data_IF_068016146573
#
_entry.id   IF_068016146573
#
_cell.length_a   1.000
_cell.length_b   1.000
_cell.length_c   1.000
_cell.angle_alpha   90.00
_cell.angle_beta   90.00
_cell.angle_gamma   90.00
#
_symmetry.space_group_name_H-M   'P 1'
#
loop_
_entity.id
_entity.type
_entity.pdbx_description
1 polymer ?
#
# COMPACT_ATOMS: atom_id res chain seq x y z
N UNK A 1 8.77 17.18 -11.42
CA UNK A 1 9.22 16.03 -11.30
C UNK A 1 8.33 15.28 -12.53
N UNK A 2 9.03 13.89 -12.54
CA UNK A 2 9.38 12.95 -13.84
C UNK A 2 7.78 12.05 -13.54
N UNK A 3 6.68 12.21 -14.23
CA UNK A 3 5.81 11.18 -13.67
C UNK A 3 5.64 9.85 -14.31
N UNK A 4 5.92 8.37 -13.26
CA UNK A 4 5.92 7.45 -13.57
C UNK A 4 5.40 6.78 -15.35
N UNK A 5 5.98 6.89 -16.25
CA UNK A 5 5.15 6.46 -17.74
C UNK A 5 4.91 5.28 -17.87
N UNK A 6 4.75 4.19 -17.74
CA UNK A 6 4.23 2.89 -17.65
C UNK A 6 3.88 2.10 -16.56
N UNK A 7 2.65 2.07 -16.41
CA UNK A 7 1.80 1.44 -15.32
C UNK A 7 0.91 0.55 -15.75
N UNK A 8 0.58 -0.52 -14.81
CA UNK A 8 -0.22 -2.13 -15.30
C UNK A 8 -0.81 -2.32 -13.73
N UNK A 9 -2.50 -2.83 -14.32
CA UNK A 9 -3.05 -3.74 -13.22
C UNK A 9 -2.57 -4.96 -13.57
N UNK A 10 -2.07 -5.78 -12.33
CA UNK A 10 -1.35 -7.44 -12.29
C UNK A 10 -2.81 -8.12 -11.30
N UNK A 11 -3.20 -8.70 -12.44
CA UNK A 11 -4.51 -9.27 -11.34
C UNK A 11 -4.91 -10.94 -11.67
N UNK A 12 -5.40 -11.75 -10.74
CA UNK A 12 -5.73 -12.99 -11.02
C UNK A 12 -7.09 -13.47 -11.64
N UNK A 13 -7.78 -12.16 -12.15
CA UNK A 13 -9.11 -12.15 -12.81
C UNK A 13 -8.90 -12.06 -14.22
N UNK A 14 -9.58 -12.84 -14.88
CA UNK A 14 -9.74 -12.89 -16.45
C UNK A 14 -10.29 -11.19 -17.02
N UNK A 15 -9.91 -10.50 -17.34
CA UNK A 15 -10.69 -8.97 -18.57
C UNK A 15 -11.76 -9.49 -19.03
N UNK A 16 -11.59 -10.56 -19.47
CA UNK A 16 -12.60 -11.18 -20.98
C UNK A 16 -13.87 -11.43 -19.55
N UNK A 17 -13.81 -11.89 -18.55
CA UNK A 17 -15.30 -12.27 -17.17
C UNK A 17 -15.50 -11.10 -16.83
N UNK A 18 -15.47 -9.91 -17.69
CA UNK A 18 -16.31 -8.95 -16.48
C UNK A 18 -17.60 -8.44 -17.20
N UNK A 19 -18.65 -8.07 -16.78
CA UNK A 19 -19.67 -7.70 -17.06
C UNK A 19 -19.17 -6.23 -17.82
N UNK A 20 -20.64 -5.98 -18.12
CA UNK A 20 -20.80 -4.84 -19.57
C UNK A 20 -20.26 -3.57 -18.92
N UNK A 21 -20.42 -3.39 -17.34
CA UNK A 21 -19.67 -1.83 -16.77
C UNK A 21 -18.69 -2.19 -16.11
N UNK A 22 -17.80 -3.65 -16.43
CA UNK A 22 -16.50 -3.66 -16.24
C UNK A 22 -15.91 -3.87 -15.11
N UNK A 23 -17.09 -4.25 -14.93
CA UNK A 23 -16.51 -5.38 -13.36
C UNK A 23 -16.74 -6.70 -13.52
N UNK A 24 -15.97 -7.38 -12.60
CA UNK A 24 -15.54 -9.12 -12.50
C UNK A 24 -16.64 -10.11 -11.23
N UNK A 25 -17.25 -10.41 -11.70
CA UNK A 25 -18.43 -10.96 -11.07
C UNK A 25 -18.38 -12.13 -10.10
N UNK A 26 -17.90 -11.66 -8.88
CA UNK A 26 -17.30 -12.22 -7.80
C UNK A 26 -18.20 -13.12 -7.30
N UNK A 27 -18.73 -13.84 -7.39
CA UNK A 27 -19.98 -14.62 -7.13
C UNK A 27 -19.18 -15.87 -7.19
N UNK A 28 -18.20 -16.49 -7.95
CA UNK A 28 -17.59 -17.48 -8.80
C UNK A 28 -16.07 -18.36 -8.37
N UNK A 29 -15.62 -17.17 -7.60
CA UNK A 29 -13.98 -17.19 -6.91
C UNK A 29 -13.84 -16.85 -5.47
N UNK A 30 -12.86 -16.91 -4.46
CA UNK A 30 -12.39 -17.02 -3.90
C UNK A 30 -11.45 -15.48 -3.77
N UNK A 31 -11.47 -14.21 -2.86
CA UNK A 31 -11.34 -13.16 -3.00
C UNK A 31 -10.02 -12.83 -1.37
N UNK A 32 -10.08 -13.93 -0.61
CA UNK A 32 -9.26 -13.90 1.01
C UNK A 32 -8.49 -15.37 1.42
N UNK A 33 -7.31 -15.25 2.07
CA UNK A 33 -6.41 -16.70 2.56
C UNK A 33 -7.93 -17.17 3.33
N UNK A 34 -8.23 -16.33 3.96
CA UNK A 34 -9.57 -16.98 5.18
C UNK A 34 -10.68 -17.97 4.51
N UNK A 35 -10.75 -18.08 3.19
CA UNK A 35 -11.53 -18.66 2.22
C UNK A 35 -10.86 -19.89 2.19
N UNK A 36 -9.71 -20.44 2.49
CA UNK A 36 -9.36 -22.11 2.29
C UNK A 36 -10.06 -22.83 3.13
N UNK A 37 -9.86 -23.83 2.55
CA UNK A 37 -11.03 -25.09 2.41
C UNK A 37 -12.12 -24.87 2.37
N UNK A 38 -12.86 -23.52 2.13
CA UNK A 38 -14.63 -23.32 1.71
C UNK A 38 -14.67 -23.68 0.52
N UNK A 39 -15.88 -24.28 0.08
CA UNK A 39 -16.42 -25.04 -0.93
C UNK A 39 -16.74 -23.28 -1.72
N UNK A 40 -16.11 -23.19 -3.23
CA UNK A 40 -16.46 -22.12 -4.23
C UNK A 40 -16.86 -22.44 -5.66
N UNK A 41 -17.70 -22.47 -6.10
CA UNK A 41 -17.69 -22.99 -7.40
C UNK A 41 -17.88 -24.28 -7.51
N UNK A 42 -18.81 -25.29 -6.06
CA UNK A 42 -18.42 -26.78 -6.27
C UNK A 42 -17.11 -26.79 -6.52
N UNK A 43 -15.60 -26.59 -6.08
CA UNK A 43 -14.95 -27.09 -5.40
C UNK A 43 -14.18 -26.19 -4.15
N UNK A 44 -13.57 -27.17 -3.38
CA UNK A 44 -12.52 -26.57 -2.38
C UNK A 44 -11.29 -25.62 -3.05
N UNK A 45 -11.67 -24.70 -2.01
CA UNK A 45 -10.02 -23.82 -2.44
C UNK A 45 -9.37 -24.24 -1.24
N UNK A 46 -8.39 -24.68 -1.90
CA UNK A 46 -7.03 -25.04 -1.23
C UNK A 46 -5.69 -24.39 -0.87
N UNK A 47 -5.05 -24.64 0.05
CA UNK A 47 -3.68 -24.11 0.74
C UNK A 47 -2.89 -23.90 -0.60
N UNK A 48 -2.62 -24.96 -1.00
CA UNK A 48 -1.89 -24.74 -2.77
C UNK A 48 -1.73 -24.03 -3.65
N UNK A 49 -3.76 -23.98 -3.91
CA UNK A 49 -4.18 -23.07 -5.17
C UNK A 49 -3.95 -21.63 -4.46
N UNK A 50 -4.20 -21.51 -3.51
CA UNK A 50 -3.77 -20.03 -2.45
C UNK A 50 -1.94 -19.87 -2.50
N UNK A 51 -1.20 -20.93 -2.34
CA UNK A 51 -0.06 -20.58 -2.33
C UNK A 51 1.04 -20.58 -4.09
N UNK A 52 0.09 -21.27 -4.76
CA UNK A 52 0.86 -20.68 -6.32
C UNK A 52 0.31 -20.20 -6.89
N UNK A 53 -1.10 -18.88 -6.24
CA UNK A 53 -1.29 -17.76 -6.69
C UNK A 53 -0.39 -16.42 -6.10
N UNK A 54 -0.47 -16.47 -4.96
CA UNK A 54 0.40 -16.44 -3.78
C UNK A 54 1.98 -15.50 -4.07
N UNK A 55 2.77 -16.81 -4.56
CA UNK A 55 3.53 -16.65 -5.53
C UNK A 55 3.93 -16.44 -6.79
N UNK A 56 2.44 -16.69 -7.42
CA UNK A 56 2.64 -15.59 -9.41
C UNK A 56 2.88 -14.02 -8.75
N UNK A 57 1.51 -14.20 -7.96
CA UNK A 57 1.89 -12.08 -7.55
C UNK A 57 3.21 -11.61 -7.07
N UNK A 58 4.05 -12.33 -5.86
CA UNK A 58 5.47 -12.08 -5.19
C UNK A 58 6.77 -12.07 -6.53
N UNK A 59 6.43 -13.41 -8.04
CA UNK A 59 7.56 -13.23 -8.60
C UNK A 59 7.16 -12.08 -9.80
N UNK A 60 5.51 -12.03 -9.64
CA UNK A 60 5.19 -10.57 -10.97
C UNK A 60 6.29 -9.40 -9.89
N UNK A 61 6.39 -8.80 -8.63
CA UNK A 61 6.80 -7.80 -8.29
C UNK A 61 8.25 -7.97 -8.25
N UNK A 62 8.93 -9.44 -7.86
CA UNK A 62 10.24 -9.27 -8.09
C UNK A 62 10.79 -9.33 -9.83
N UNK A 63 10.32 -9.73 -10.70
CA UNK A 63 10.42 -9.37 -12.08
C UNK A 63 10.16 -8.56 -12.50
N UNK A 64 9.47 -7.49 -12.08
CA UNK A 64 9.20 -6.19 -12.76
C UNK A 64 10.63 -5.43 -11.95
N UNK A 65 10.62 -5.53 -11.00
CA UNK A 65 12.05 -5.29 -10.01
C UNK A 65 13.46 -5.55 -10.48
N UNK A 66 13.58 -6.72 -11.40
CA UNK A 66 14.52 -6.94 -11.74
C UNK A 66 14.70 -6.39 -13.52
N UNK A 67 13.99 -6.29 -14.02
CA UNK A 67 13.90 -5.85 -15.57
C UNK A 67 14.25 -4.15 -15.64
N UNK A 68 13.57 -3.48 -14.46
CA UNK A 68 13.75 -2.03 -14.17
C UNK A 68 14.63 -1.74 -12.96
N UNK A 69 15.51 -2.91 -12.99
CA UNK A 69 17.22 -2.54 -12.19
C UNK A 69 17.15 -1.98 -10.99
N UNK A 70 15.95 -2.06 -10.23
CA UNK A 70 15.67 -1.65 -9.05
C UNK A 70 15.29 -2.82 -7.82
N UNK A 71 16.41 -2.77 -6.72
CA UNK A 71 17.50 -3.27 -5.80
C UNK A 71 16.73 -3.28 -3.85
N UNK A 72 15.97 -2.05 -4.04
CA UNK A 72 14.98 -1.75 -2.68
C UNK A 72 14.11 -0.64 -3.15
N UNK A 73 12.81 -0.99 -2.19
CA UNK A 73 11.97 0.39 -1.95
C UNK A 73 11.56 0.96 -0.61
N UNK A 74 11.01 1.60 -0.58
CA UNK A 74 10.27 2.54 0.69
C UNK A 74 8.97 1.59 0.70
N UNK A 75 8.82 1.47 2.05
CA UNK A 75 7.35 1.52 2.70
C UNK A 75 6.59 2.85 2.59
N UNK A 76 5.42 2.67 2.45
CA UNK A 76 4.75 3.84 2.16
C UNK A 76 2.96 3.92 2.60
N UNK A 77 2.33 4.19 3.44
CA UNK A 77 0.79 4.15 4.07
C UNK A 77 1.10 3.00 5.28
N UNK A 78 1.94 2.74 5.72
CA UNK A 78 1.97 1.30 6.64
C UNK A 78 0.59 2.08 7.78
N UNK A 79 0.20 0.67 7.62
CA UNK A 79 -1.08 0.41 8.19
C UNK A 79 -0.63 -0.77 8.76
N UNK A 80 -0.30 -0.95 10.40
CA UNK A 80 -0.40 -2.14 11.59
C UNK A 80 -1.37 -2.44 11.50
N UNK A 81 -1.70 -3.95 11.46
CA UNK A 81 -3.18 -4.82 11.87
C UNK A 81 -2.55 -4.74 13.14
N UNK A 82 -3.32 -5.28 14.10
CA UNK A 82 -3.14 -5.92 15.46
C UNK A 82 -3.22 -7.37 15.20
N UNK A 83 -2.29 -8.37 14.91
CA UNK A 83 -2.19 -9.55 14.88
C UNK A 83 -2.36 -10.35 16.35
N UNK A 84 -3.52 -10.95 16.57
CA UNK A 84 -3.88 -11.16 17.18
C UNK A 84 -2.88 -12.65 17.88
N UNK A 85 -2.86 -13.31 18.78
CA UNK A 85 -1.73 -14.77 19.13
C UNK A 85 -2.59 -15.80 18.18
N UNK A 86 -3.52 -15.90 17.85
CA UNK A 86 -4.45 -17.06 17.50
C UNK A 86 -3.89 -16.53 15.96
N UNK A 87 -3.86 -15.42 15.44
CA UNK A 87 -3.34 -15.36 13.79
C UNK A 87 -2.15 -15.52 13.56
N UNK A 88 -0.77 -15.47 14.94
CA UNK A 88 0.41 -15.89 14.63
C UNK A 88 0.33 -17.45 14.48
N UNK A 89 -0.52 -18.60 15.16
CA UNK A 89 -0.62 -19.61 14.94
C UNK A 89 -1.11 -19.75 13.68
N UNK A 90 -1.73 -19.17 12.55
CA UNK A 90 -2.06 -19.72 11.26
C UNK A 90 -0.53 -20.33 10.69
N UNK A 91 -1.01 -20.68 9.63
CA UNK A 91 -0.06 -21.28 9.09
C UNK A 91 1.04 -20.84 7.64
N UNK A 92 -0.12 -19.52 7.47
CA UNK A 92 0.52 -18.57 6.68
C UNK A 92 0.85 -17.26 7.32
N UNK A 93 0.90 -17.40 8.67
CA UNK A 93 2.05 -16.52 9.08
C UNK A 93 3.47 -16.72 8.93
N UNK A 94 4.03 -16.05 8.80
CA UNK A 94 5.44 -16.14 8.88
C UNK A 94 6.36 -14.97 9.71
N UNK A 95 6.69 -15.62 10.90
CA UNK A 95 7.53 -14.76 11.48
C UNK A 95 8.87 -14.10 11.61
N UNK A 96 9.46 -14.01 10.92
CA UNK A 96 10.58 -13.53 9.86
C UNK A 96 10.05 -12.19 9.31
N UNK A 97 8.42 -11.67 9.49
CA UNK A 97 7.82 -10.75 9.63
C UNK A 97 8.33 -9.80 10.75
N UNK A 98 8.26 -9.92 11.81
CA UNK A 98 8.35 -9.67 12.85
C UNK A 98 10.05 -9.13 12.92
N UNK A 99 10.49 -9.48 12.98
CA UNK A 99 12.16 -9.41 12.97
C UNK A 99 12.64 -8.22 11.84
N UNK A 100 11.76 -7.39 11.19
CA UNK A 100 11.71 -6.87 9.89
C UNK A 100 11.82 -5.04 10.28
N UNK A 101 11.24 -5.16 11.65
CA UNK A 101 10.97 -3.83 12.44
C UNK A 101 10.44 -2.78 11.35
N UNK A 102 9.17 -2.92 11.07
CA UNK A 102 8.24 -2.01 10.31
C UNK A 102 8.20 -0.43 10.79
N UNK A 103 8.72 0.12 9.79
CA UNK A 103 8.30 1.65 9.96
C UNK A 103 7.80 2.47 9.20
N UNK A 104 7.32 3.65 8.95
CA UNK A 104 6.67 4.34 7.56
C UNK A 104 8.51 4.75 6.85
N UNK A 105 8.79 4.83 5.69
CA UNK A 105 9.59 5.42 5.09
C UNK A 105 10.29 4.57 4.98
N UNK A 106 10.47 3.17 5.50
CA UNK A 106 12.01 2.56 5.74
C UNK A 106 12.48 2.00 4.42
N UNK A 107 13.25 1.75 3.99
CA UNK A 107 13.53 1.02 3.27
C UNK A 107 14.15 -0.19 3.34
N UNK A 108 13.59 -0.95 2.06
CA UNK A 108 13.63 -2.51 2.20
C UNK A 108 14.61 -3.09 1.00
N UNK A 109 15.43 -4.18 0.98
CA UNK A 109 15.89 -4.71 0.25
C UNK A 109 14.85 -6.21 -0.93
N UNK A 110 14.89 -6.54 -1.67
CA UNK A 110 14.70 -7.55 -2.22
C UNK A 110 13.54 -8.74 -1.59
N UNK A 111 14.92 -8.92 -1.15
CA UNK A 111 14.58 -10.26 0.62
C UNK A 111 13.11 -9.91 0.97
N UNK A 112 13.15 -8.72 1.88
CA UNK A 112 12.05 -8.29 2.27
C UNK A 112 11.24 -7.56 1.44
N UNK A 113 11.26 -7.01 0.88
CA UNK A 113 10.00 -6.58 -0.43
C UNK A 113 9.20 -8.08 -0.69
N UNK A 114 9.74 -9.05 -0.93
CA UNK A 114 8.91 -10.48 -1.37
C UNK A 114 8.79 -10.97 0.15
N UNK A 115 8.63 -10.71 1.34
CA UNK A 115 8.02 -11.28 2.61
C UNK A 115 7.10 -10.28 2.47
N UNK A 116 7.50 -8.74 2.42
CA UNK A 116 6.27 -8.07 2.49
C UNK A 116 5.22 -8.08 1.40
N UNK A 117 5.43 -8.52 0.54
CA UNK A 117 4.19 -8.88 -0.45
C UNK A 117 3.31 -10.04 -0.30
N UNK A 118 4.15 -11.14 0.15
CA UNK A 118 3.50 -11.99 1.39
C UNK A 118 2.34 -11.38 2.17
N UNK A 119 2.99 -11.17 2.74
CA UNK A 119 2.04 -10.70 4.23
C UNK A 119 1.00 -9.76 4.02
N UNK A 120 1.00 -8.70 2.63
CA UNK A 120 0.17 -7.96 2.49
C UNK A 120 -0.95 -9.17 1.62
N UNK A 121 -0.80 -9.51 0.95
CA UNK A 121 -1.70 -10.78 0.84
C UNK A 121 -2.14 -11.98 1.10
N UNK A 122 -2.02 -12.14 2.60
CA UNK A 122 -2.07 -12.67 3.50
C UNK A 122 -3.21 -11.63 4.76
N UNK A 123 -3.48 -10.83 4.40
CA UNK A 123 -4.11 -9.81 5.39
C UNK A 123 -3.18 -9.65 6.60
N UNK A 124 -1.95 -9.76 7.12
CA UNK A 124 -1.03 -9.31 8.13
C UNK A 124 -0.85 -7.90 8.06
N UNK A 125 -0.88 -7.29 7.26
CA UNK A 125 -0.58 -6.06 6.99
C UNK A 125 -1.12 -5.28 5.85
N UNK A 126 -1.04 -3.94 5.59
CA UNK A 126 -0.65 -2.90 4.20
C UNK A 126 0.14 -2.16 4.50
N UNK A 127 0.58 -2.17 3.14
CA UNK A 127 1.61 -0.74 3.01
C UNK A 127 1.95 -0.45 1.43
N UNK A 128 2.17 0.16 0.62
CA UNK A 128 2.15 0.69 -0.98
C UNK A 128 4.09 0.56 -0.81
N UNK A 129 4.37 0.42 -1.78
CA UNK A 129 5.94 -0.22 -1.96
C UNK A 129 6.66 0.89 -3.18
N UNK A 130 7.08 1.67 -3.08
CA UNK A 130 7.97 3.22 -3.65
C UNK A 130 9.14 3.24 -3.67
N UNK A 131 9.45 3.62 -5.06
CA UNK A 131 10.67 4.77 -5.25
C UNK A 131 10.45 5.96 -5.85
N UNK A 132 10.46 7.18 -5.48
CA UNK A 132 10.56 8.25 -5.89
C UNK A 132 10.79 8.54 -7.94
N UNK A 133 9.54 9.02 -7.71
CA UNK A 133 9.84 9.16 -9.85
C UNK A 133 9.86 7.78 -10.59
N UNK A 134 10.16 6.43 -10.04
CA UNK A 134 10.51 5.39 -10.47
C UNK A 134 9.92 4.20 -10.61
N UNK A 135 9.34 3.84 -9.46
CA UNK A 135 8.52 3.06 -9.58
C UNK A 135 7.71 2.86 -8.58
N UNK A 136 6.41 2.06 -8.46
CA UNK A 136 5.84 1.69 -7.42
C UNK A 136 5.27 0.01 -7.68
N UNK A 137 4.14 -0.14 -6.26
CA UNK A 137 3.57 -1.42 -5.94
C UNK A 137 2.67 -1.20 -4.76
N UNK A 138 1.47 -1.21 -5.39
CA UNK A 138 0.11 -0.71 -5.14
C UNK A 138 -0.59 -1.77 -5.34
N UNK A 139 -1.28 -2.24 -3.57
CA UNK A 139 -2.03 -2.98 -3.24
C UNK A 139 -3.47 -2.58 -2.98
N UNK A 140 -4.60 -2.91 -4.21
CA UNK A 140 -5.57 -3.29 -3.90
C UNK A 140 -6.65 -4.04 -3.66
N UNK A 141 -8.29 -3.94 -2.90
CA UNK A 141 -8.82 -4.99 -2.58
C UNK A 141 -8.76 -6.39 -3.83
N UNK A 142 -8.92 -7.60 -3.05
CA UNK A 142 -9.34 -8.56 -3.87
C UNK A 142 -7.98 -8.94 -4.87
N UNK A 143 -7.31 -9.12 -4.27
CA UNK A 143 -5.44 -8.99 -5.52
C UNK A 143 -6.01 -8.27 -6.57
N UNK A 144 -6.15 -7.33 -6.60
CA UNK A 144 -5.92 -5.84 -7.77
C UNK A 144 -4.58 -5.77 -7.26
N UNK A 145 -3.48 -5.98 -7.71
CA UNK A 145 -2.31 -5.32 -8.03
C UNK A 145 -1.94 -4.15 -8.85
N UNK A 146 -1.00 -3.26 -8.52
CA UNK A 146 -0.65 -2.44 -9.70
C UNK A 146 0.86 -1.86 -9.70
N UNK A 147 1.72 -2.17 -10.89
CA UNK A 147 2.75 -1.53 -10.38
C UNK A 147 3.09 -0.54 -11.72
N UNK A 148 3.85 0.19 -11.34
CA UNK A 148 4.57 1.12 -12.02
C UNK A 148 5.93 1.15 -11.92
N UNK A 149 6.51 1.52 -13.58
CA UNK A 149 7.65 1.26 -13.78
C UNK A 149 8.24 2.72 -14.91
N UNK A 150 9.75 3.01 -15.06
CA UNK A 150 10.08 4.05 -16.12
C UNK A 150 10.24 3.58 -17.05
N UNK A 151 10.47 2.22 -17.06
CA UNK A 151 11.12 0.73 -18.02
C UNK A 151 10.01 0.20 -18.37
N UNK A 152 9.84 -0.06 -19.59
CA UNK A 152 8.53 -0.66 -19.97
C UNK A 152 7.99 -2.35 -19.87
N UNK A 153 9.31 -2.87 -19.18
CA UNK A 153 8.94 -3.93 -18.61
C UNK A 153 8.25 -5.12 -19.21
N UNK A 154 9.08 -5.21 -20.86
CA UNK A 154 8.36 -6.51 -21.52
C UNK A 154 8.50 -7.90 -21.74
N UNK A 155 9.93 -7.85 -21.25
CA UNK A 155 10.08 -9.59 -20.39
C UNK A 155 9.09 -9.40 -19.18
N UNK A 156 8.88 -9.00 -18.05
CA UNK A 156 8.35 -8.81 -17.09
C UNK A 156 6.66 -9.29 -17.24
N UNK A 157 6.34 -8.62 -18.48
CA UNK A 157 5.13 -9.02 -18.93
C UNK A 157 4.79 -10.00 -19.31
N UNK A 158 5.70 -11.17 -20.01
CA UNK A 158 5.70 -11.68 -20.73
C UNK A 158 5.35 -13.28 -20.03
N UNK A 159 6.67 -13.08 -18.69
CA UNK A 159 6.43 -13.81 -17.51
C UNK A 159 5.61 -14.03 -16.88
N UNK A 160 5.02 -12.96 -16.29
CA UNK A 160 3.82 -12.76 -15.72
C UNK A 160 2.35 -13.20 -16.61
N UNK A 161 2.32 -13.24 -17.51
CA UNK A 161 1.11 -13.25 -18.84
C UNK A 161 1.14 -14.78 -18.58
N UNK A 162 2.07 -15.97 -18.13
CA UNK A 162 2.54 -16.88 -18.41
C UNK A 162 2.25 -17.46 -16.65
N UNK A 163 2.03 -17.04 -15.96
CA UNK A 163 1.95 -17.48 -14.35
C UNK A 163 0.74 -18.02 -13.77
N UNK A 164 -0.31 -17.69 -14.69
CA UNK A 164 -1.85 -17.22 -14.50
C UNK A 164 -2.10 -15.94 -13.94
N UNK A 165 -1.18 -14.96 -14.35
CA UNK A 165 -2.10 -13.62 -13.89
C UNK A 165 -2.48 -12.84 -14.74
N UNK A 166 -3.32 -11.85 -15.67
CA UNK A 166 -3.46 -11.37 -16.10
C UNK A 166 -2.77 -9.62 -16.22
N UNK A 167 -2.15 -9.32 -17.09
CA UNK A 167 -1.67 -7.94 -16.78
C UNK A 167 -1.93 -6.77 -17.83
N UNK A 168 -2.83 -5.86 -17.20
CA UNK A 168 -3.52 -5.31 -18.60
C UNK A 168 -2.78 -3.63 -18.16
N UNK A 169 -2.32 -2.86 -19.22
CA UNK A 169 -2.43 -1.22 -19.03
C UNK A 169 -3.35 -0.09 -18.51
N UNK A 170 -2.93 0.25 -17.73
CA UNK A 170 -3.80 1.10 -17.12
C UNK A 170 -2.99 2.07 -15.26
N UNK A 171 -3.62 2.62 -15.90
CA UNK A 171 -2.91 3.69 -14.82
C UNK A 171 -3.76 3.39 -13.56
N UNK A 172 -2.69 3.41 -12.33
CA UNK A 172 -3.42 2.89 -10.85
C UNK A 172 -4.50 4.04 -10.04
N UNK A 173 -5.13 3.57 -9.50
CA UNK A 173 -6.13 4.04 -8.74
C UNK A 173 -5.55 5.34 -7.90
N UNK A 174 -4.41 4.80 -6.99
CA UNK A 174 -3.65 4.72 -6.23
C UNK A 174 -2.39 5.80 -6.67
N UNK A 175 -2.13 5.74 -8.01
CA UNK A 175 -0.78 7.10 -8.23
C UNK A 175 -1.34 7.85 -8.04
N UNK A 176 -0.57 8.84 -7.92
CA UNK A 176 -0.83 10.27 -7.21
C UNK A 176 0.37 11.12 -7.11
N UNK A 177 0.18 12.19 -8.22
CA UNK A 177 1.40 13.09 -7.86
C UNK A 177 1.34 14.13 -6.84
N UNK A 178 2.09 15.18 -6.39
CA UNK A 178 2.52 15.77 -5.43
C UNK A 178 1.31 16.86 -5.43
N UNK A 179 0.93 17.59 -6.41
CA UNK A 179 0.02 18.53 -6.61
C UNK A 179 -1.49 17.99 -6.51
N UNK A 180 -1.51 16.74 -6.51
CA UNK A 180 -3.35 16.33 -6.41
C UNK A 180 -3.02 15.84 -4.52
N UNK A 181 -1.71 15.81 -4.32
CA UNK A 181 -2.45 15.73 -2.32
C UNK A 181 -2.50 16.82 -1.80
N UNK A 182 -3.71 16.32 -1.09
CA UNK A 182 -4.46 17.15 -0.47
C UNK A 182 -3.68 17.13 1.10
N UNK A 183 -3.50 18.05 2.14
CA UNK A 183 -2.91 17.74 3.17
C UNK A 183 -3.99 18.74 4.46
N UNK A 184 -4.64 17.69 5.38
CA UNK A 184 -5.30 18.40 6.50
C UNK A 184 -4.53 17.95 7.60
N UNK A 185 -5.11 18.99 8.91
CA UNK A 185 -4.34 18.59 10.35
C UNK A 185 -6.24 18.26 10.69
N UNK A 186 -6.19 16.81 11.56
CA UNK A 186 -7.54 16.35 11.51
C UNK A 186 -7.48 16.65 13.28
N UNK A 187 -8.29 16.28 14.03
CA UNK A 187 -8.70 15.76 15.85
C UNK A 187 -9.53 15.72 15.91
N UNK A 188 -9.92 14.68 16.62
CA UNK A 188 -10.78 13.88 17.29
C UNK A 188 -10.89 14.41 19.02
N UNK A 189 -11.77 14.11 20.20
CA UNK A 189 -11.46 14.37 21.40
C UNK A 189 -10.58 13.17 22.11
N UNK A 190 -9.83 13.80 22.85
CA UNK A 190 -8.73 12.60 23.83
C UNK A 190 -9.91 11.37 24.25
N UNK A 191 -9.69 10.02 23.72
CA UNK A 191 -10.02 9.12 24.10
C UNK A 191 -11.36 8.57 23.34
N UNK A 192 -11.66 9.36 22.07
CA UNK A 192 -12.61 8.84 21.02
C UNK A 192 -12.03 8.98 19.58
N UNK A 193 -12.31 8.13 18.13
CA UNK A 193 -11.24 7.31 17.54
C UNK A 193 -12.30 8.46 16.39
N UNK A 194 -13.53 9.06 16.44
CA UNK A 194 -14.17 9.89 15.65
C UNK A 194 -13.88 11.57 15.23
N UNK A 195 -12.84 11.59 14.56
CA UNK A 195 -12.71 13.01 13.87
C UNK A 195 -14.13 13.48 14.20
N UNK A 196 -13.46 15.40 15.13
CA UNK A 196 -14.76 15.96 15.46
C UNK A 196 -14.11 17.52 14.43
N UNK A 197 -13.03 17.48 14.03
CA UNK A 197 -12.70 18.71 13.20
C UNK A 197 -11.59 18.25 12.02
N UNK A 198 -11.71 18.70 10.93
CA UNK A 198 -10.46 19.35 9.99
C UNK A 198 -9.97 20.60 9.53
N UNK A 199 -8.94 20.88 9.34
CA UNK A 199 -8.49 21.96 8.79
C UNK A 199 -7.09 21.32 7.72
N UNK A 200 -7.54 22.37 6.71
CA UNK A 200 -6.33 21.96 5.09
C UNK A 200 -5.30 22.78 5.74
N UNK A 201 -4.16 22.19 5.51
CA UNK A 201 -2.57 22.68 5.57
C UNK A 201 -2.15 23.39 4.30
N UNK A 202 -1.80 24.45 4.35
CA UNK A 202 -1.51 25.23 2.98
C UNK A 202 0.22 25.95 3.17
N UNK A 203 0.69 25.84 2.45
CA UNK A 203 2.36 26.96 2.52
C UNK A 203 3.25 26.09 3.57
N UNK A 204 3.20 25.05 3.39
CA UNK A 204 4.60 24.83 4.34
C UNK A 204 4.77 24.24 2.59
N UNK A 205 6.29 24.12 3.22
CA UNK A 205 7.64 23.28 1.89
C UNK A 205 7.43 21.71 2.72
N UNK A 206 7.42 21.28 1.39
CA UNK A 206 7.62 19.67 1.27
C UNK A 206 8.65 19.08 2.20
N UNK A 207 9.87 19.33 2.16
CA UNK A 207 10.78 19.18 2.97
C UNK A 207 10.27 19.71 4.39
N UNK A 208 9.80 20.35 4.57
CA UNK A 208 9.57 20.97 6.04
C UNK A 208 8.98 19.56 6.72
N UNK A 209 7.72 19.12 5.96
CA UNK A 209 7.12 17.84 6.25
C UNK A 209 7.86 16.68 6.73
N UNK A 210 8.53 16.51 5.59
CA UNK A 210 9.76 15.53 5.88
C UNK A 210 10.56 15.35 6.97
N UNK A 211 11.10 16.51 7.54
CA UNK A 211 11.97 17.35 8.48
C UNK A 211 10.84 16.70 10.02
N UNK A 212 9.60 17.29 9.87
CA UNK A 212 8.83 16.92 11.03
C UNK A 212 8.34 15.73 11.20
N UNK A 213 8.02 14.90 10.28
CA UNK A 213 7.81 13.39 10.47
C UNK A 213 9.09 12.60 10.26
N UNK A 214 10.33 12.82 10.36
CA UNK A 214 11.72 12.23 10.13
C UNK A 214 11.78 11.38 8.64
N UNK A 215 10.60 11.50 7.78
CA UNK A 215 10.92 10.76 6.17
C UNK A 215 11.92 11.18 5.47
N UNK A 216 12.18 10.54 4.64
CA UNK A 216 13.39 10.88 3.44
C UNK A 216 12.67 11.69 2.65
N UNK A 217 14.13 11.97 2.26
CA UNK A 217 14.05 13.09 0.85
C UNK A 217 12.83 12.77 -0.58
N UNK A 218 12.73 10.79 -0.44
CA UNK A 218 12.17 10.42 -1.17
C UNK A 218 10.42 10.31 -1.26
N UNK A 219 10.10 10.45 -0.18
CA UNK A 219 9.02 10.84 0.39
C UNK A 219 7.70 11.48 0.51
N UNK A 220 6.59 11.24 -0.36
CA UNK A 220 5.84 12.30 -0.79
C UNK A 220 4.67 12.64 0.18
N UNK A 221 5.34 12.29 1.43
CA UNK A 221 4.29 12.58 2.97
C UNK A 221 3.06 12.56 2.54
N UNK A 222 2.47 11.51 2.03
CA UNK A 222 1.21 10.47 1.78
C UNK A 222 1.03 9.56 2.96
N UNK A 223 -0.16 9.28 3.31
CA UNK A 223 -0.83 8.61 4.87
C UNK A 223 -1.14 9.42 6.24
N UNK A 224 -0.90 8.92 7.32
CA UNK A 224 -1.55 9.59 8.61
C UNK A 224 -0.18 9.55 9.55
N UNK A 225 0.23 10.81 10.00
CA UNK A 225 0.70 11.07 10.80
C UNK A 225 0.61 11.40 12.51
N UNK A 226 0.99 10.95 13.75
CA UNK A 226 0.49 11.43 14.43
C UNK A 226 1.16 12.91 14.90
N UNK A 227 0.22 14.02 15.10
CA UNK A 227 0.82 15.51 15.57
C UNK A 227 1.59 15.41 16.98
N UNK A 228 2.64 15.52 17.70
CA UNK A 228 3.25 15.11 18.20
C UNK A 228 3.35 16.42 19.07
N UNK A 229 3.35 16.92 20.85
CA UNK A 229 3.55 17.99 21.27
C UNK A 229 4.73 19.16 20.81
N UNK A 230 5.52 18.41 20.37
CA UNK A 230 6.93 19.30 19.62
C UNK A 230 6.80 19.97 18.46
N UNK A 231 5.26 19.51 17.70
CA UNK A 231 4.85 19.94 16.14
C UNK A 231 3.90 21.07 16.28
N UNK A 232 3.23 21.26 17.95
CA UNK A 232 2.43 22.41 17.98
C UNK A 232 2.29 24.06 16.75
N UNK A 233 3.93 24.24 18.02
CA UNK A 233 4.11 25.50 17.32
C UNK A 233 4.56 26.28 16.01
N UNK A 234 5.00 25.35 15.59
CA UNK A 234 4.86 24.85 13.97
C UNK A 234 3.58 24.91 13.29
N UNK A 235 2.90 23.76 13.51
CA UNK A 235 1.66 24.04 12.81
C UNK A 235 0.89 24.54 13.47
N UNK A 236 0.68 25.21 14.43
CA UNK A 236 -0.33 26.63 14.72
C UNK A 236 0.15 28.06 13.81
N UNK A 237 1.03 27.73 13.42
CA UNK A 237 1.15 29.04 12.15
C UNK A 237 0.50 29.10 11.44
N UNK A 238 -0.07 27.73 10.83
CA UNK A 238 -0.55 27.53 9.37
C UNK A 238 -2.39 27.38 9.42
N UNK A 239 -2.50 27.13 10.75
CA UNK A 239 -3.99 26.62 10.96
C UNK A 239 -4.94 27.71 12.25
N UNK A 240 -5.55 28.14 11.44
CA UNK A 240 -6.78 28.78 11.90
C UNK A 240 -7.39 28.04 13.77
N UNK A 241 -7.55 27.16 12.99
CA UNK A 241 -8.02 26.88 14.74
C UNK A 241 -6.75 26.49 15.91
N UNK A 242 -7.71 27.02 17.14
CA UNK A 242 -6.83 26.98 18.21
C UNK A 242 -6.27 25.78 19.18
N UNK A 243 -5.17 25.13 18.59
CA UNK A 243 -4.61 23.38 19.23
C UNK A 243 -5.17 23.50 20.48
N UNK A 244 -5.75 22.98 20.72
CA UNK A 244 -6.19 22.57 22.75
C UNK A 244 -5.72 20.79 22.70
N UNK A 245 -4.58 20.64 23.33
CA UNK A 245 -3.95 19.14 23.31
C UNK A 245 -5.29 18.64 24.62
N UNK A 246 -5.42 19.69 25.75
CA UNK A 246 -5.99 19.03 26.58
C UNK A 246 -7.82 18.95 26.59
N UNK A 247 -7.86 18.91 25.04
CA UNK A 247 -9.59 18.26 24.72
C UNK A 247 -9.44 17.34 23.62
N UNK A 248 -8.06 17.57 22.82
CA UNK A 248 -8.11 16.82 21.44
C UNK A 248 -6.58 15.95 21.15
N UNK A 249 -6.53 15.30 20.27
CA UNK A 249 -5.70 14.45 19.90
C UNK A 249 -5.25 14.73 18.58
N UNK A 250 -4.45 15.81 18.16
CA UNK A 250 -4.24 15.52 16.33
C UNK A 250 -3.59 15.15 15.54
N UNK A 251 -3.53 14.59 14.57
CA UNK A 251 -2.92 13.83 13.63
C UNK A 251 -2.99 14.74 11.99
N UNK A 252 -2.03 14.28 11.19
CA UNK A 252 -1.96 14.88 10.00
C UNK A 252 -2.07 14.17 9.23
N UNK A 253 -2.97 14.48 8.17
CA UNK A 253 -3.84 13.26 6.99
C UNK A 253 -3.42 14.01 5.91
N UNK A 254 -2.86 13.03 4.84
CA UNK A 254 -1.94 13.19 3.74
C UNK A 254 -2.80 12.33 2.50
N UNK A 255 -3.63 12.56 1.90
CA UNK A 255 -4.55 11.65 1.00
C UNK A 255 -4.86 12.57 -0.24
N UNK A 256 -5.53 11.84 -0.86
CA UNK A 256 -5.81 12.45 -2.39
C UNK A 256 -7.42 12.26 -2.82
#
# INVERSE_FOLDING_TARGET
MTSIQYQWRVTKYNPNDRDKDGYYPLKEEWTCPSEIGKVINEKEFTLEEYLQMENAYVDAVMTFLEESGIHSLRILKLSEQTITEEEKESFLYDSGFEDLGFQEDKLMNKEEISLICRMVLRNFLYCELYLKDKFFVHFGWDYYMYIGSNVHCSEALKKVSKSGLFVEKMKSPYYVTEDEIIREMVWNKIGEDSVVGEETVKGIDLDEFRKIFHLSSEHLVIGSFKIEKEHLDFFQKYVRHKIDLKKYEYSFWSYT
#
